data_IF_204977520761
#
_entry.id   IF_204977520761
#
_cell.length_a   1.000
_cell.length_b   1.000
_cell.length_c   1.000
_cell.angle_alpha   90.00
_cell.angle_beta   90.00
_cell.angle_gamma   90.00
#
_symmetry.space_group_name_H-M   'P 1'
#
loop_
_entity.id
_entity.type
_entity.pdbx_description
1 polymer ?
#
# COMPACT_ATOMS: atom_id res chain seq x y z
N UNK A 1 -18.90 -17.00 9.63
CA UNK A 1 -17.40 -16.05 9.25
C UNK A 1 -17.18 -16.47 7.75
N UNK A 2 -17.08 -17.47 7.63
CA UNK A 2 -16.68 -18.37 6.05
C UNK A 2 -17.15 -17.88 4.71
N UNK A 3 -18.49 -17.70 5.09
CA UNK A 3 -18.86 -17.59 3.65
C UNK A 3 -19.14 -15.79 3.28
N UNK A 4 -18.77 -14.54 4.17
CA UNK A 4 -18.59 -13.05 3.53
C UNK A 4 -17.26 -13.41 3.12
N UNK A 5 -15.83 -14.08 3.68
CA UNK A 5 -14.56 -14.12 2.59
C UNK A 5 -14.41 -15.25 1.58
N UNK A 6 -15.00 -15.88 1.39
CA UNK A 6 -15.49 -16.74 0.02
C UNK A 6 -16.47 -15.56 -1.19
N UNK A 7 -17.70 -15.21 -0.62
CA UNK A 7 -17.99 -13.96 -1.07
C UNK A 7 -17.28 -13.11 -1.72
N UNK A 8 -16.32 -12.38 -1.00
CA UNK A 8 -15.49 -11.82 -1.30
C UNK A 8 -14.41 -11.88 -2.72
N UNK A 9 -14.13 -13.36 -2.18
CA UNK A 9 -13.24 -14.12 -3.19
C UNK A 9 -13.39 -14.70 -4.66
N UNK A 10 -14.63 -14.75 -4.36
CA UNK A 10 -15.74 -15.14 -5.65
C UNK A 10 -16.06 -13.97 -6.39
N UNK A 11 -16.58 -12.96 -5.89
CA UNK A 11 -16.89 -11.80 -6.59
C UNK A 11 -16.11 -10.62 -6.81
N UNK A 12 -15.12 -10.04 -6.32
CA UNK A 12 -14.08 -8.58 -6.36
C UNK A 12 -12.67 -9.49 -6.42
N UNK A 13 -12.43 -10.50 -6.88
CA UNK A 13 -10.78 -10.57 -7.09
C UNK A 13 -10.20 -8.95 -7.69
N UNK A 14 -9.65 -8.49 -6.59
CA UNK A 14 -8.87 -7.06 -6.83
C UNK A 14 -7.88 -7.85 -8.19
N UNK A 15 -8.15 -6.74 -9.53
CA UNK A 15 -7.73 -7.93 -10.56
C UNK A 15 -5.99 -7.15 -10.38
N UNK A 16 -4.67 -7.73 -10.28
CA UNK A 16 -3.51 -7.13 -10.82
C UNK A 16 -3.60 -5.96 -11.36
N UNK A 17 -3.30 -4.90 -10.74
CA UNK A 17 -3.05 -3.26 -11.61
C UNK A 17 -1.44 -3.42 -12.26
N UNK A 18 -1.50 -3.74 -13.49
CA UNK A 18 0.02 -4.13 -13.64
C UNK A 18 0.82 -5.32 -12.90
N UNK A 19 1.41 -5.35 -12.22
CA UNK A 19 2.41 -5.97 -11.40
C UNK A 19 1.55 -6.17 -9.94
N UNK A 20 0.99 -5.04 -9.39
CA UNK A 20 0.33 -4.57 -8.06
C UNK A 20 -0.87 -4.92 -7.66
N UNK A 21 -1.23 -5.78 -6.65
CA UNK A 21 -2.64 -5.87 -6.34
C UNK A 21 -2.69 -5.46 -4.77
N UNK A 22 -3.88 -4.64 -4.31
CA UNK A 22 -3.77 -4.12 -3.27
C UNK A 22 -5.12 -5.54 -2.48
N UNK A 23 -4.08 -5.70 -1.26
CA UNK A 23 -4.95 -7.00 -0.66
C UNK A 23 -6.03 -6.38 0.43
N UNK A 24 -5.54 -5.32 1.39
CA UNK A 24 -6.15 -5.39 2.08
C UNK A 24 -6.08 -3.96 2.82
N UNK A 25 -6.59 -3.17 4.23
CA UNK A 25 -6.42 -1.61 4.49
C UNK A 25 -6.39 -1.95 5.38
N UNK A 26 -5.91 -1.68 6.83
CA UNK A 26 -6.44 -1.97 8.34
C UNK A 26 -5.93 -0.54 8.36
N UNK A 27 -6.57 -0.23 9.79
CA UNK A 27 -6.08 1.50 10.20
C UNK A 27 -6.14 1.16 12.12
N UNK A 28 -4.77 1.35 11.91
CA UNK A 28 -4.62 1.65 13.74
C UNK A 28 -4.81 2.80 14.80
N UNK A 29 -5.94 2.47 15.19
CA UNK A 29 -6.54 3.80 16.10
C UNK A 29 -5.64 4.70 17.29
N UNK A 30 -4.50 3.79 17.87
CA UNK A 30 -3.55 4.24 18.84
C UNK A 30 -2.93 5.04 17.88
N UNK A 31 -2.56 4.21 17.33
CA UNK A 31 -1.26 5.25 16.03
C UNK A 31 -1.37 6.04 15.02
N UNK A 32 -3.10 6.36 14.68
CA UNK A 32 -3.78 7.01 13.59
C UNK A 32 -2.64 6.83 12.10
N UNK A 33 -2.74 5.34 11.97
CA UNK A 33 -2.23 4.54 10.95
C UNK A 33 -2.94 3.77 9.81
N UNK A 34 -3.18 4.21 9.15
CA UNK A 34 -3.27 3.49 7.51
C UNK A 34 -2.45 2.78 6.89
N UNK A 35 -2.78 1.32 6.87
CA UNK A 35 -1.79 0.48 6.48
C UNK A 35 -2.64 -0.18 5.48
N UNK A 36 -1.74 -0.17 4.07
CA UNK A 36 -2.54 -0.29 3.10
C UNK A 36 -1.55 -1.76 2.77
N UNK A 37 -1.75 -2.83 2.34
CA UNK A 37 -1.05 -4.54 2.24
C UNK A 37 -1.01 -4.33 0.68
N UNK A 38 -0.18 -4.65 0.13
CA UNK A 38 -0.10 -4.87 -1.23
C UNK A 38 1.08 -6.38 -1.56
N UNK A 39 0.36 -7.03 -2.77
CA UNK A 39 0.88 -8.35 -3.30
C UNK A 39 1.85 -7.84 -4.81
N UNK A 40 3.16 -7.87 -4.53
CA UNK A 40 3.61 -7.92 -5.99
C UNK A 40 4.10 -9.02 -6.63
N UNK A 41 4.24 -8.84 -7.58
CA UNK A 41 4.69 -9.99 -8.92
C UNK A 41 5.44 -9.40 -9.84
N UNK A 42 5.99 -10.59 -10.71
CA UNK A 42 6.65 -10.25 -11.69
C UNK A 42 7.59 -9.38 -11.38
N UNK A 43 7.92 -8.05 -12.41
CA UNK A 43 8.98 -7.14 -12.22
C UNK A 43 9.15 -6.29 -11.05
N UNK A 44 8.01 -6.52 -10.49
CA UNK A 44 7.48 -5.59 -8.82
C UNK A 44 8.17 -6.60 -7.66
N UNK A 45 8.43 -7.79 -8.09
CA UNK A 45 9.03 -8.70 -7.10
C UNK A 45 10.46 -9.45 -7.18
N UNK A 46 10.90 -8.33 -7.71
CA UNK A 46 12.44 -8.64 -7.83
C UNK A 46 13.13 -7.57 -6.74
N UNK A 47 13.44 -7.69 -5.45
CA UNK A 47 14.08 -6.93 -4.60
C UNK A 47 15.54 -6.37 -4.95
N UNK A 48 16.04 -6.68 -6.03
CA UNK A 48 17.32 -5.78 -6.09
C UNK A 48 16.64 -4.70 -6.92
N UNK A 49 15.53 -4.66 -8.51
CA UNK A 49 15.15 -4.15 -8.88
C UNK A 49 14.18 -2.74 -8.06
N UNK A 50 13.64 -3.22 -7.03
CA UNK A 50 12.73 -2.58 -6.26
C UNK A 50 13.72 -1.43 -5.22
N UNK A 51 14.82 -2.43 -4.52
CA UNK A 51 16.07 -1.47 -3.63
C UNK A 51 16.50 0.23 -5.02
N UNK A 52 16.74 -0.42 -6.00
CA UNK A 52 17.22 0.52 -7.04
C UNK A 52 16.31 1.70 -7.41
N UNK A 53 15.05 1.16 -7.56
CA UNK A 53 13.83 2.60 -7.83
C UNK A 53 13.49 2.66 -6.96
N UNK A 54 13.67 2.23 -5.10
CA UNK A 54 13.06 2.38 -4.54
C UNK A 54 12.55 4.21 -4.03
N UNK A 55 13.77 5.10 -4.05
CA UNK A 55 13.39 6.35 -4.57
C UNK A 55 12.17 6.90 -5.29
N UNK A 56 12.29 6.71 -6.66
CA UNK A 56 11.17 6.37 -7.42
C UNK A 56 9.66 6.04 -6.97
N UNK A 57 9.83 4.70 -6.39
CA UNK A 57 8.77 4.34 -5.92
C UNK A 57 8.16 5.02 -4.69
N UNK A 58 8.73 5.87 -3.81
CA UNK A 58 8.53 6.38 -2.92
C UNK A 58 7.95 7.45 -3.37
N UNK A 59 8.67 8.60 -4.43
CA UNK A 59 7.97 9.31 -5.22
C UNK A 59 7.04 9.13 -5.55
N UNK A 60 6.70 8.57 -6.60
CA UNK A 60 5.44 7.91 -6.81
C UNK A 60 4.33 7.58 -5.77
N UNK A 61 4.57 7.55 -5.05
CA UNK A 61 3.42 7.40 -3.47
C UNK A 61 3.45 8.12 -2.98
N UNK A 62 4.46 8.97 -2.30
CA UNK A 62 3.83 10.14 -2.02
C UNK A 62 3.06 11.08 -3.17
N UNK A 63 3.73 11.10 -4.25
CA UNK A 63 1.91 12.00 -5.21
C UNK A 63 1.25 11.93 -5.23
N UNK A 64 1.05 10.11 -5.23
CA UNK A 64 -0.34 10.03 -4.93
C UNK A 64 -1.04 9.81 -3.97
N UNK A 65 -0.31 9.79 -2.90
CA UNK A 65 -1.11 10.53 -1.94
C UNK A 65 -1.04 11.89 -1.62
N UNK A 66 -0.77 12.40 -2.52
CA UNK A 66 -0.66 13.80 -2.37
C UNK A 66 -2.24 14.05 -3.06
N UNK A 67 -2.03 13.47 -4.06
CA UNK A 67 -3.59 13.83 -4.76
C UNK A 67 -4.39 13.12 -4.95
N UNK A 68 -4.69 12.34 -3.64
CA UNK A 68 -5.71 11.47 -3.14
C UNK A 68 -6.50 12.46 -2.43
N UNK A 69 -7.49 12.80 -3.23
CA UNK A 69 -8.96 13.36 -2.59
C UNK A 69 -9.64 13.20 -1.14
N UNK A 70 -9.46 11.56 -1.44
CA UNK A 70 -10.33 10.88 -0.82
C UNK A 70 -10.01 10.58 1.05
N UNK A 71 -8.38 11.01 1.03
CA UNK A 71 -7.76 10.82 2.23
C UNK A 71 -7.32 12.48 2.74
N UNK A 72 -7.81 13.36 2.06
CA UNK A 72 -7.77 14.33 2.38
C UNK A 72 -8.38 14.77 4.11
N UNK A 73 -9.23 14.54 4.76
CA UNK A 73 -9.83 15.09 6.07
C UNK A 73 -8.42 13.80 6.90
N UNK A 74 -7.86 13.00 6.20
CA UNK A 74 -7.03 11.94 7.14
C UNK A 74 -5.89 12.58 7.08
N UNK A 75 -5.44 13.05 6.15
CA UNK A 75 -4.07 14.02 6.19
C UNK A 75 -4.01 14.99 6.46
N UNK A 76 -4.54 16.31 6.96
CA UNK A 76 -4.99 17.34 7.45
C UNK A 76 -5.22 16.95 9.28
N UNK A 77 -5.88 15.92 9.98
CA UNK A 77 -5.53 15.29 10.95
C UNK A 77 -4.28 14.37 11.30
N UNK A 78 -3.56 14.45 10.64
CA UNK A 78 -1.95 14.37 10.57
C UNK A 78 -1.82 12.97 10.78
N UNK A 79 -2.86 11.85 10.00
CA UNK A 79 -2.65 10.23 10.06
C UNK A 79 -1.69 9.74 9.27
N UNK A 80 -1.09 8.81 9.67
CA UNK A 80 0.11 8.13 9.07
C UNK A 80 -0.32 6.78 8.00
N UNK A 81 0.31 6.89 7.25
CA UNK A 81 -0.53 6.33 5.68
C UNK A 81 1.45 4.99 5.66
N UNK A 82 1.20 3.98 5.91
CA UNK A 82 1.59 3.24 5.75
C UNK A 82 1.52 2.23 4.27
N UNK A 83 2.83 1.90 3.22
CA UNK A 83 2.55 1.13 2.66
C UNK A 83 3.42 0.16 2.65
N UNK A 84 2.77 -1.63 2.49
CA UNK A 84 3.45 -2.37 2.96
C UNK A 84 3.35 -3.51 1.88
N UNK A 85 4.20 -3.91 1.24
CA UNK A 85 4.08 -4.88 0.05
C UNK A 85 5.13 -5.90 0.18
N UNK A 86 4.44 -7.36 -0.02
CA UNK A 86 4.92 -8.38 -0.16
C UNK A 86 5.10 -9.20 -1.64
N UNK A 87 6.08 -10.02 -1.40
CA UNK A 87 6.26 -10.81 -2.88
C UNK A 87 5.66 -11.87 -2.87
N UNK A 88 5.02 -11.85 -3.85
CA UNK A 88 3.76 -13.20 -4.27
C UNK A 88 5.15 -14.39 -4.17
N UNK A 89 6.29 -14.43 -4.69
CA UNK A 89 7.15 -15.35 -4.97
C UNK A 89 7.65 -16.09 -3.96
N UNK A 90 7.78 -15.07 -2.89
CA UNK A 90 8.45 -15.76 -1.36
C UNK A 90 7.84 -15.45 -0.12
N UNK A 91 7.14 -14.40 -0.26
CA UNK A 91 6.29 -13.77 0.87
C UNK A 91 6.93 -12.85 1.95
N UNK A 92 8.21 -12.59 1.45
CA UNK A 92 8.76 -11.45 2.22
C UNK A 92 8.39 -10.47 2.10
N UNK A 93 8.19 -9.59 3.15
CA UNK A 93 8.26 -7.94 2.99
C UNK A 93 9.17 -7.47 2.10
N UNK A 94 9.36 -6.61 1.18
CA UNK A 94 9.58 -5.93 -0.49
C UNK A 94 10.07 -4.64 0.05
N UNK A 95 8.71 -3.78 0.41
CA UNK A 95 8.40 -2.28 0.37
C UNK A 95 7.58 -2.27 1.50
N UNK A 96 8.36 -0.97 2.49
CA UNK A 96 7.90 -1.00 3.58
C UNK A 96 8.22 0.94 3.92
N UNK A 97 7.17 1.44 3.33
CA UNK A 97 6.99 2.77 3.48
C UNK A 97 6.57 3.58 4.11
N UNK A 98 6.62 4.15 4.97
CA UNK A 98 5.53 5.26 5.88
C UNK A 98 5.53 6.62 5.91
N UNK A 99 4.49 7.04 5.26
CA UNK A 99 4.64 9.03 4.84
C UNK A 99 3.57 9.37 6.47
N UNK A 100 4.21 10.34 7.34
CA UNK A 100 3.96 10.84 8.20
C UNK A 100 3.25 12.72 7.26
N UNK A 101 2.74 13.42 8.21
CA UNK A 101 2.20 14.69 8.03
C UNK A 101 3.23 15.81 7.27
N UNK A 102 3.90 15.70 7.56
CA UNK A 102 5.44 16.62 7.36
C UNK A 102 5.57 15.84 5.66
N UNK A 103 5.57 14.87 5.32
CA UNK A 103 6.24 14.17 3.91
C UNK A 103 4.85 14.56 2.83
N UNK A 104 3.65 14.73 3.32
CA UNK A 104 2.73 14.90 2.16
C UNK A 104 2.12 16.55 2.52
N UNK A 105 2.37 16.90 3.13
CA UNK A 105 1.91 18.82 3.24
C UNK A 105 3.29 19.01 3.21
N UNK A 106 3.28 20.31 1.96
CA UNK A 106 4.39 20.78 1.31
C UNK A 106 4.47 22.54 2.34
#
# INVERSE_FOLDING_TARGET
MEEAALYTKRFCPTPYREDSRMDSVTFDKETHTYTYYYTFRNKLDDKVMLGKNHKGIREALRKNLMNDTGVKIYKDYGFKFRYLARSLRNGDIILDETFTKRQYVI
#
